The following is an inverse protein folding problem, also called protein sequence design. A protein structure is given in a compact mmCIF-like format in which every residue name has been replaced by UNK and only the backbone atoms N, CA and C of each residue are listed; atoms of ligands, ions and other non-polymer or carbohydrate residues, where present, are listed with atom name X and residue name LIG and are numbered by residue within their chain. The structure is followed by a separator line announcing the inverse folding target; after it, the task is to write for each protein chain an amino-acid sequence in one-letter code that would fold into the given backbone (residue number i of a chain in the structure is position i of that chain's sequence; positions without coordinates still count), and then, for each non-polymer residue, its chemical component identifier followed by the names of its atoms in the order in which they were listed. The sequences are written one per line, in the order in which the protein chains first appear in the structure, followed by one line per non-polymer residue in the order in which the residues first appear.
data_IF_702395459163
#
_entry.id   IF_702395459163
#
_cell.length_a   1.000
_cell.length_b   1.000
_cell.length_c   1.000
_cell.angle_alpha   90.00
_cell.angle_beta   90.00
_cell.angle_gamma   90.00
#
_symmetry.space_group_name_H-M   'P 1'
#
loop_
_entity.id
_entity.type
_entity.pdbx_description
1 polymer ?
#
# COMPACT_ATOMS: atom_id res chain seq x y z
N UNK A 1 -5.74 12.22 5.12
CA UNK A 1 -4.94 12.57 4.05
C UNK A 1 -5.18 11.78 2.83
N UNK A 2 -5.28 12.37 1.72
CA UNK A 2 -5.75 11.61 0.54
C UNK A 2 -5.00 11.08 0.10
N UNK A 3 -5.12 9.50 -0.21
CA UNK A 3 -3.95 8.30 -0.65
C UNK A 3 -3.41 8.91 -2.18
N UNK A 4 -3.94 9.72 -2.70
CA UNK A 4 -3.12 10.60 -3.95
C UNK A 4 -2.34 11.18 -3.05
N UNK A 5 -1.44 11.90 -1.82
CA UNK A 5 -0.37 11.92 -1.13
C UNK A 5 0.62 10.81 -1.20
N UNK A 6 0.10 9.88 -0.89
CA UNK A 6 1.18 8.85 -0.09
C UNK A 6 1.65 7.84 -2.19
N UNK A 7 0.46 7.87 -2.78
CA UNK A 7 0.32 7.16 -4.06
C UNK A 7 1.41 7.89 -5.28
N UNK A 8 2.29 7.08 -6.19
CA UNK A 8 2.20 7.78 -7.75
C UNK A 8 2.20 6.43 -8.75
N UNK A 9 1.53 6.77 -9.56
CA UNK A 9 1.61 6.06 -10.87
C UNK A 9 2.54 4.94 -11.11
N UNK A 10 4.09 5.28 -10.59
CA UNK A 10 5.22 4.50 -10.45
C UNK A 10 5.37 3.38 -9.30
N UNK A 11 4.30 3.38 -8.40
CA UNK A 11 4.04 2.65 -6.81
C UNK A 11 3.05 1.74 -7.10
N UNK A 12 2.29 1.81 -8.54
CA UNK A 12 0.73 1.46 -8.66
C UNK A 12 1.17 -0.19 -9.62
N UNK A 13 1.11 -1.23 -9.38
CA UNK A 13 1.53 -2.21 -10.02
C UNK A 13 -0.53 -3.51 -9.92
N UNK A 14 -0.19 -4.27 -10.80
CA UNK A 14 -0.94 -5.49 -10.98
C UNK A 14 0.28 -6.53 -11.31
N UNK A 15 0.24 -7.48 -9.81
CA UNK A 15 1.08 -8.53 -9.83
C UNK A 15 0.91 -9.83 -10.36
N UNK A 16 0.79 -10.40 -11.35
CA UNK A 16 -0.10 -11.44 -11.86
C UNK A 16 0.82 -12.41 -11.71
N UNK A 17 1.87 -12.97 -10.89
CA UNK A 17 2.03 -14.27 -10.18
C UNK A 17 2.44 -13.45 -9.23
N UNK A 18 1.89 -13.50 -7.66
CA UNK A 18 1.89 -12.67 -6.59
C UNK A 18 3.35 -13.49 -5.81
N UNK A 19 3.30 -14.98 -5.73
CA UNK A 19 3.93 -15.89 -5.15
C UNK A 19 3.04 -15.88 -3.62
N UNK A 20 4.34 -15.90 -2.99
CA UNK A 20 3.59 -15.96 -1.14
C UNK A 20 3.95 -14.68 -0.61
N UNK A 21 3.27 -14.48 0.25
CA UNK A 21 3.38 -13.49 1.53
C UNK A 21 5.32 -13.03 1.52
N UNK A 22 5.68 -13.25 1.22
CA UNK A 22 7.15 -12.98 1.64
C UNK A 22 7.83 -12.26 0.15
N UNK A 23 7.24 -12.85 -1.01
CA UNK A 23 7.25 -11.89 -2.58
C UNK A 23 6.81 -11.06 -2.68
N UNK A 24 5.54 -11.17 -2.01
CA UNK A 24 4.66 -9.99 -1.91
C UNK A 24 5.04 -8.82 -1.36
N UNK A 25 5.69 -8.95 -0.09
CA UNK A 25 6.34 -8.04 0.28
C UNK A 25 7.70 -7.28 -0.44
N UNK A 26 8.38 -8.22 -0.87
CA UNK A 26 9.59 -7.54 -1.08
C UNK A 26 8.97 -7.35 -2.43
N UNK A 27 8.12 -7.59 -3.38
CA UNK A 27 7.86 -6.44 -4.80
C UNK A 27 7.21 -5.03 -4.11
N UNK A 28 6.42 -5.26 -3.09
CA UNK A 28 6.04 -3.60 -2.65
C UNK A 28 7.48 -3.03 -2.43
N UNK A 29 8.37 -3.77 -1.77
CA UNK A 29 9.70 -2.66 -1.15
C UNK A 29 10.45 -2.18 -2.80
N UNK A 30 10.18 -3.03 -3.70
CA UNK A 30 11.17 -2.45 -4.57
C UNK A 30 9.92 -1.19 -5.04
N UNK A 31 8.66 -0.99 -5.04
CA UNK A 31 7.77 -0.35 -5.39
C UNK A 31 8.34 0.74 -4.70
N UNK A 32 8.29 0.37 -3.33
CA UNK A 32 8.39 1.73 -2.08
C UNK A 32 10.14 2.16 -2.52
N UNK A 33 10.95 1.43 -2.73
CA UNK A 33 12.13 2.36 -2.88
C UNK A 33 12.33 3.09 -4.23
N UNK A 34 11.52 2.77 -5.17
CA UNK A 34 11.27 3.70 -6.50
C UNK A 34 11.85 5.42 -6.16
N UNK A 35 12.47 5.95 -6.96
CA UNK A 35 13.05 7.62 -6.23
C UNK A 35 13.87 8.18 -5.10
N UNK A 36 13.82 7.06 -4.69
CA UNK A 36 14.27 7.97 -2.84
C UNK A 36 16.20 7.92 -3.57
N UNK A 37 16.06 8.96 -3.10
CA UNK A 37 17.65 9.95 -3.59
C UNK A 37 18.58 9.06 -2.62
N UNK A 38 19.57 9.04 -3.35
CA UNK A 38 20.92 8.67 -2.26
C UNK A 38 20.80 7.00 -2.02
N UNK A 39 19.95 6.52 -2.80
CA UNK A 39 19.58 5.02 -2.68
C UNK A 39 20.45 3.82 -3.58
N UNK A 40 21.18 2.95 -2.79
CA UNK A 40 21.81 2.29 -3.97
C UNK A 40 20.81 0.92 -3.99
N UNK A 41 20.19 1.41 -4.63
CA UNK A 41 18.86 -0.08 -5.33
C UNK A 41 19.15 -1.03 -4.38
N UNK A 42 19.20 -2.14 -5.06
CA UNK A 42 18.92 -3.26 -4.25
C UNK A 42 19.49 -3.37 -2.93
N UNK A 43 20.30 -2.71 -1.70
CA UNK A 43 20.05 -2.50 -0.83
C UNK A 43 19.08 -2.07 0.19
N UNK A 44 18.77 -0.74 -0.57
CA UNK A 44 17.30 -0.14 -0.17
C UNK A 44 16.30 -0.83 0.14
N UNK A 45 15.86 -1.55 -1.32
CA UNK A 45 15.02 -2.77 -0.96
C UNK A 45 14.97 -3.53 -0.33
N UNK A 46 16.19 -4.32 -0.03
CA UNK A 46 16.29 -5.26 1.27
C UNK A 46 15.99 -4.95 2.25
N UNK A 47 16.45 -3.37 2.76
CA UNK A 47 16.12 -2.82 3.74
C UNK A 47 14.66 -2.87 4.16
N UNK A 48 13.95 -2.46 3.29
CA UNK A 48 12.21 -2.17 3.67
C UNK A 48 11.81 -3.05 3.36
N UNK A 49 12.00 -4.43 2.23
CA UNK A 49 11.55 -5.90 3.05
C UNK A 49 12.13 -6.18 4.11
N UNK A 50 12.97 -6.07 4.43
CA UNK A 50 13.37 -6.88 6.17
C UNK A 50 12.26 -5.99 7.14
N UNK A 51 12.32 -4.60 7.24
CA UNK A 51 10.90 -3.97 7.98
C UNK A 51 9.71 -4.06 7.84
N UNK A 52 9.27 -4.51 6.42
CA UNK A 52 8.21 -5.09 6.09
C UNK A 52 7.86 -6.25 6.68
N UNK A 53 8.58 -7.51 6.64
CA UNK A 53 8.39 -8.56 7.18
C UNK A 53 8.45 -8.67 8.82
N UNK A 54 9.19 -7.71 9.63
CA UNK A 54 9.38 -7.64 10.86
C UNK A 54 8.30 -7.40 11.39
N UNK A 55 7.35 -6.08 10.52
CA UNK A 55 6.16 -5.78 11.24
C UNK A 55 5.04 -7.29 11.06
N UNK A 56 5.27 -8.00 9.92
CA UNK A 56 4.18 -8.86 9.84
C UNK A 56 4.26 -9.71 10.48
N UNK A 57 5.55 -10.03 10.56
CA UNK A 57 5.60 -11.35 12.42
C UNK A 57 5.27 -10.90 13.42
N UNK A 58 4.82 -9.67 13.81
CA UNK A 58 3.87 -9.67 14.58
C UNK A 58 3.01 -9.81 15.11
N UNK A 59 1.95 -9.59 14.01
CA UNK A 59 0.62 -9.61 13.69
C UNK A 59 0.55 -9.38 12.08
N UNK A 60 -0.64 -9.93 11.68
CA UNK A 60 -0.96 -10.01 10.44
C UNK A 60 -1.32 -8.05 10.06
N UNK A 61 -1.17 -7.70 8.81
CA UNK A 61 -1.47 -6.48 8.43
C UNK A 61 -2.42 -6.82 7.38
N UNK A 62 -3.46 -7.77 7.70
CA UNK A 62 -4.25 -8.07 6.84
C UNK A 62 -5.90 -7.51 7.57
N UNK A 63 -6.62 -6.54 7.33
CA UNK A 63 -7.41 -6.06 7.63
C UNK A 63 -9.17 -6.34 7.71
N UNK A 64 -8.90 -7.31 6.93
CA UNK A 64 -10.06 -8.21 6.37
C UNK A 64 -10.54 -7.97 4.78
N UNK A 65 -11.66 -8.67 4.13
CA UNK A 65 -12.02 -8.09 3.27
C UNK A 65 -11.41 -8.46 1.82
N UNK A 66 -10.19 -9.06 2.18
CA UNK A 66 -9.00 -9.39 0.98
C UNK A 66 -8.07 -8.30 0.92
N UNK A 67 -8.00 -7.21 2.26
CA UNK A 67 -6.52 -5.96 2.12
C UNK A 67 -5.93 -6.38 2.86
N UNK A 68 -4.50 -5.64 3.08
CA UNK A 68 -3.40 -5.85 3.67
C UNK A 68 -3.10 -4.43 3.79
N UNK A 69 -2.50 -4.29 4.72
CA UNK A 69 -1.80 -2.69 4.64
C UNK A 69 0.01 -2.85 5.61
N UNK A 70 0.79 -3.75 4.56
CA UNK A 70 2.03 -3.99 5.16
C UNK A 70 3.00 -2.65 5.46
N UNK A 71 3.56 -2.37 6.44
CA UNK A 71 4.05 -1.07 6.58
C UNK A 71 5.39 -1.49 7.69
N UNK A 72 6.58 -0.83 7.57
CA UNK A 72 7.69 -0.80 7.91
C UNK A 72 8.36 0.94 8.23
N UNK A 73 9.19 0.86 9.44
CA UNK A 73 9.80 2.25 9.39
C UNK A 73 11.12 2.15 8.66
N UNK A 74 11.27 3.60 7.86
CA UNK A 74 12.54 3.37 7.06
C UNK A 74 13.43 4.79 7.52
N UNK A 75 14.32 4.47 8.31
CA UNK A 75 15.47 5.32 8.60
C UNK A 75 15.65 6.26 7.69
N UNK A 76 15.59 7.78 7.72
CA UNK A 76 16.54 8.65 7.28
C UNK A 76 14.70 9.08 5.97
N UNK A 77 13.98 8.60 6.10
CA UNK A 77 12.47 9.05 5.44
C UNK A 77 12.70 10.28 5.43
N UNK A 78 12.32 11.19 4.75
CA UNK A 78 11.17 12.36 5.57
C UNK A 78 10.03 12.20 5.39
N UNK A 79 9.03 11.75 4.36
CA UNK A 79 7.66 11.85 4.53
C UNK A 79 7.20 10.15 4.20
N UNK A 80 5.85 9.88 4.63
CA UNK A 80 5.89 8.58 4.03
C UNK A 80 5.33 8.46 2.60
N UNK A 81 5.40 7.51 2.16
CA UNK A 81 5.02 6.92 0.80
C UNK A 81 4.81 5.39 0.97
N UNK A 82 3.75 5.64 -0.44
CA UNK A 82 2.75 4.36 -0.19
C UNK A 82 3.15 3.40 -1.52
N UNK A 83 2.65 2.10 -1.85
CA UNK A 83 2.71 1.43 -2.95
C UNK A 83 1.71 1.04 -3.08
N UNK A 84 0.95 0.38 -3.89
CA UNK A 84 -0.30 -0.31 -4.40
C UNK A 84 -0.03 -1.14 -4.94
N UNK A 85 -0.62 -2.38 -4.71
CA UNK A 85 -0.36 -4.10 -5.81
C UNK A 85 -1.89 -4.66 -5.54
N UNK A 86 -2.49 -4.58 -6.73
CA UNK A 86 -3.16 -6.18 -6.73
C UNK A 86 -3.06 -7.18 -7.42
N UNK A 87 -3.31 -8.07 -6.48
CA UNK A 87 -2.78 -9.53 -6.96
C UNK A 87 -3.92 -10.42 -7.63
N UNK A 88 -3.61 -10.92 -8.92
CA UNK A 88 -4.14 -11.61 -9.99
C UNK A 88 -4.70 -12.86 -9.37
N UNK A 89 -4.00 -12.84 -8.35
CA UNK A 89 -4.50 -14.48 -7.26
C UNK A 89 -4.36 -13.81 -5.86
N UNK A 90 -5.42 -14.39 -5.00
CA UNK A 90 -4.93 -13.63 -3.62
C UNK A 90 -4.24 -14.79 -3.22
N UNK A 91 -3.57 -14.23 -2.27
CA UNK A 91 -2.38 -14.90 -1.15
C UNK A 91 -2.84 -14.97 0.38
N UNK A 92 -2.11 -16.08 1.13
CA UNK A 92 -2.88 -16.15 2.46
C UNK A 92 -1.81 -15.09 3.45
N UNK A 93 -2.53 -14.29 4.29
CA UNK A 93 -1.69 -13.02 5.13
C UNK A 93 -2.15 -13.26 6.81
N UNK A 94 -2.97 -14.43 6.62
CA UNK A 94 -3.30 -15.07 8.28
C UNK A 94 -4.51 -13.50 8.64
N UNK A 95 -5.31 -13.61 7.69
CA UNK A 95 -6.31 -12.31 7.85
C UNK A 95 -7.15 -12.99 8.95
N UNK A 96 -7.51 -12.64 10.56
CA UNK A 96 -8.68 -12.82 11.37
C UNK A 96 -9.95 -12.96 10.41
N UNK A 97 -10.39 -12.74 9.65
CA UNK A 97 -11.57 -13.63 8.59
C UNK A 97 -11.47 -14.85 8.10
N UNK A 98 -10.36 -15.05 7.99
CA UNK A 98 -9.76 -16.08 7.13
C UNK A 98 -9.78 -15.90 5.77
N UNK A 99 -9.89 -14.54 4.74
CA UNK A 99 -9.73 -14.58 3.55
C UNK A 99 -8.38 -14.33 3.21
N UNK A 100 -8.14 -14.45 1.52
CA UNK A 100 -7.02 -14.09 1.60
C UNK A 100 -6.82 -12.84 1.05
N UNK A 101 -5.71 -12.25 0.49
CA UNK A 101 -5.45 -10.92 0.46
C UNK A 101 -5.18 -11.05 -1.51
N UNK A 102 -5.76 -9.58 -1.97
CA UNK A 102 -5.76 -9.51 -3.52
C UNK A 102 -5.89 -8.02 -3.54
N UNK A 103 -6.00 -7.25 -2.35
CA UNK A 103 -5.47 -5.65 -2.45
C UNK A 103 -4.08 -5.51 -1.38
N UNK A 104 -3.45 -4.89 -1.92
CA UNK A 104 -2.32 -4.57 -0.81
C UNK A 104 -1.72 -3.69 -1.09
N UNK A 105 -1.77 -2.47 0.28
CA UNK A 105 -1.39 -1.09 0.62
C UNK A 105 -0.26 -0.98 1.25
N UNK A 106 1.08 -1.04 0.88
CA UNK A 106 2.22 -1.44 1.40
C UNK A 106 2.51 0.42 1.96
N UNK A 107 3.00 0.62 2.73
CA UNK A 107 3.47 1.79 3.14
C UNK A 107 5.05 2.02 3.95
N UNK A 108 5.75 2.52 3.68
CA UNK A 108 7.00 3.07 4.13
C UNK A 108 6.97 4.56 5.28
N UNK A 109 7.06 4.22 6.18
CA UNK A 109 6.91 5.98 7.37
C UNK A 109 7.85 6.46 7.79
N UNK A 110 8.64 7.47 8.31
CA UNK A 110 9.72 7.93 8.94
C UNK A 110 9.47 7.46 10.17
N UNK A 111 10.81 7.44 10.42
CA UNK A 111 11.12 6.35 12.28
C UNK A 111 10.27 6.90 13.34
N UNK A 112 10.32 8.69 13.27
CA UNK A 112 9.78 9.24 14.33
C UNK A 112 8.70 9.97 14.06
N UNK A 113 7.40 9.28 13.37
CA UNK A 113 5.71 9.78 13.28
C UNK A 113 5.34 8.80 13.78
N UNK A 114 5.15 8.41 14.71
CA UNK A 114 4.28 7.23 15.45
C UNK A 114 2.92 8.13 15.47
N UNK A 115 2.42 8.94 16.12
CA UNK A 115 1.18 9.12 16.15
C UNK A 115 0.85 9.68 14.63
N UNK A 116 1.48 10.20 13.85
CA UNK A 116 0.94 10.29 12.24
C UNK A 116 0.91 8.98 11.53
N UNK A 117 1.49 8.26 11.56
CA UNK A 117 1.41 7.10 11.66
C UNK A 117 0.35 6.35 11.70
N UNK A 118 0.09 5.97 12.77
CA UNK A 118 -1.49 5.81 13.11
C UNK A 118 -2.56 6.36 12.71
N UNK A 119 -2.26 7.32 12.26
CA UNK A 119 -3.42 8.17 11.82
C UNK A 119 -3.43 8.08 10.52
N UNK A 120 -2.69 7.71 9.92
CA UNK A 120 -2.73 7.27 8.02
C UNK A 120 -2.91 6.33 8.11
N UNK A 121 -2.36 5.25 9.04
CA UNK A 121 -2.90 3.42 8.69
C UNK A 121 -4.30 3.44 9.22
N UNK A 122 -5.27 4.58 10.00
CA UNK A 122 -6.41 4.39 10.13
C UNK A 122 -7.54 5.17 8.92
N UNK A 123 -6.88 6.31 8.12
CA UNK A 123 -7.35 6.75 7.48
C UNK A 123 -7.12 5.79 5.88
N UNK A 124 -6.28 5.08 5.81
CA UNK A 124 -6.18 3.84 5.07
C UNK A 124 -6.81 2.96 4.75
N UNK A 125 -7.02 2.64 6.04
CA UNK A 125 -8.45 0.98 6.39
C UNK A 125 -9.82 1.72 6.16
N UNK A 126 -9.88 3.05 6.58
CA UNK A 126 -11.51 3.98 6.30
C UNK A 126 -11.83 4.13 4.38
N UNK A 127 -10.32 4.17 3.81
CA UNK A 127 -10.56 4.08 2.18
C UNK A 127 -10.94 2.51 1.37
N UNK A 128 -10.45 1.94 2.25
CA UNK A 128 -10.59 0.12 1.93
C UNK A 128 -11.55 -0.09 2.40
N UNK A 129 -12.57 0.46 3.42
CA UNK A 129 -13.57 -0.66 4.14
C UNK A 129 -14.76 -0.10 3.32
N UNK A 130 -14.95 0.78 2.32
CA UNK A 130 -15.96 0.88 1.07
C UNK A 130 -15.70 -0.08 0.26
N UNK A 131 -16.46 -0.98 0.49
CA UNK A 131 -16.93 -2.33 -0.65
C UNK A 131 -17.24 -1.72 -2.15
N UNK A 132 -17.81 -0.57 -2.47
CA UNK A 132 -17.78 -0.12 -3.76
C UNK A 132 -16.43 0.37 -4.31
N UNK A 133 -15.72 1.04 -3.46
CA UNK A 133 -13.99 1.04 -3.92
C UNK A 133 -13.13 -0.17 -4.21
N UNK A 134 -13.84 -1.06 -3.33
CA UNK A 134 -12.81 -2.94 -3.07
C UNK A 134 -13.23 -3.33 -4.65
N UNK A 135 -14.45 -3.09 -4.79
CA UNK A 135 -14.85 -3.98 -6.24
C UNK A 135 -14.13 -2.74 -7.40
N UNK A 136 -14.22 -1.76 -7.43
CA UNK A 136 -13.79 -1.01 -8.55
C UNK A 136 -12.23 -1.40 -8.62
N UNK A 137 -11.51 -1.55 -7.83
CA UNK A 137 -10.46 -1.79 -7.74
C UNK A 137 -9.79 -2.82 -8.55
N UNK A 138 -10.95 -4.13 -7.89
CA UNK A 138 -10.62 -5.46 -8.44
C UNK A 138 -11.46 -5.78 -9.65
N UNK A 139 -12.19 -5.04 -10.24
CA UNK A 139 -12.61 -4.76 -11.67
C UNK A 139 -11.49 -3.91 -12.89
N UNK A 140 -10.40 -2.97 -12.08
CA UNK A 140 -9.55 -2.74 -12.93
C UNK A 140 -8.83 -3.85 -13.76
N UNK A 141 -8.93 -3.18 -14.64
CA UNK A 141 -8.09 -4.31 -15.98
C UNK A 141 -6.24 -3.91 -15.91
N UNK A 142 -5.89 -2.41 -16.07
CA UNK A 142 -4.44 -2.27 -16.18
C UNK A 142 -4.27 -1.46 -14.75
N UNK A 143 -3.02 -1.02 -14.82
CA UNK A 143 -2.37 -0.79 -13.59
C UNK A 143 -2.54 1.02 -13.91
N UNK A 144 -3.00 1.50 -15.33
CA UNK A 144 -3.46 2.78 -15.02
C UNK A 144 -4.92 3.21 -14.74
N UNK A 145 -5.81 2.05 -14.81
CA UNK A 145 -7.44 2.19 -14.40
C UNK A 145 -7.51 2.21 -12.64
N UNK A 146 -5.74 1.28 -12.35
CA UNK A 146 -6.03 1.35 -10.91
C UNK A 146 -5.45 3.31 -10.74
N UNK A 147 -4.68 3.44 -11.36
CA UNK A 147 -4.24 5.11 -11.09
C UNK A 147 -4.76 5.77 -10.63
N UNK A 148 -6.05 5.52 -12.22
CA UNK A 148 -6.94 6.58 -12.11
C UNK A 148 -7.94 6.60 -10.59
N UNK A 149 -8.32 5.17 -10.28
CA UNK A 149 -9.03 5.25 -8.88
C UNK A 149 -8.40 5.92 -7.99
N UNK A 150 -7.48 5.34 -7.51
CA UNK A 150 -6.51 5.95 -6.37
C UNK A 150 -6.16 7.07 -6.07
N UNK A 151 -5.75 7.70 -7.35
CA UNK A 151 -5.49 8.85 -7.53
C UNK A 151 -6.34 10.11 -7.80
N UNK A 152 -7.70 9.57 -8.38
CA UNK A 152 -8.75 10.42 -8.58
C UNK A 152 -9.86 11.02 -7.46
N UNK A 153 -9.81 9.59 -6.49
CA UNK A 153 -10.50 9.88 -4.95
C UNK A 153 -9.88 11.36 -4.21
N UNK A 154 -8.98 11.18 -4.29
CA UNK A 154 -7.98 12.73 -3.62
C UNK A 154 -8.75 13.70 -4.16
N UNK A 155 -8.52 13.70 -5.67
CA UNK A 155 -9.28 14.79 -6.45
C UNK A 155 -10.55 15.07 -6.87
N UNK A 156 -11.17 14.07 -6.41
CA UNK A 156 -12.75 14.09 -6.25
C UNK A 156 -13.55 14.92 -5.01
N UNK A 157 -12.63 14.71 -4.15
CA UNK A 157 -12.10 15.06 -2.54
C UNK A 157 -12.48 16.44 -2.49
N UNK A 158 -11.23 16.89 -3.21
CA UNK A 158 -11.14 18.32 -3.98
C UNK A 158 -12.02 19.38 -4.32
N UNK A 159 -12.51 18.53 -5.48
CA UNK A 159 -13.69 19.50 -6.51
C UNK A 159 -14.92 19.21 -5.64
N UNK A 160 -15.38 18.40 -4.78
CA UNK A 160 -15.99 18.58 -4.38
C UNK A 160 -16.07 19.57 -2.85
N UNK A 161 -15.06 20.03 -2.40
CA UNK A 161 -14.81 21.14 -1.68
C UNK A 161 -15.03 22.68 -2.43
N UNK A 162 -14.23 22.55 -3.62
CA UNK A 162 -14.34 23.70 -4.25
C UNK A 162 -15.50 24.09 -4.89
N UNK A 163 -16.89 23.19 -5.05
CA UNK A 163 -17.98 23.63 -5.82
C UNK A 163 -19.02 24.23 -4.89
N UNK A 164 -18.48 23.93 -3.06
CA UNK A 164 -19.34 24.44 -2.21
C UNK A 164 -18.77 25.92 -1.38
#
# INVERSE_FOLDING_TARGET
MPLGELLSADRIAILVEPGNRAAVSRTAARLLADDIPGSTGAALVSTIADSLRARERLASTAIGHGVAIPHGRLPGLEASRGAFLRLAQPVEFDAADGQRVDLVMALAVPEHYVQQHLAQLAEIAEHFASEAFRDQLRRATSASQLSGLLLAGSTRKNTVGAVR
#
